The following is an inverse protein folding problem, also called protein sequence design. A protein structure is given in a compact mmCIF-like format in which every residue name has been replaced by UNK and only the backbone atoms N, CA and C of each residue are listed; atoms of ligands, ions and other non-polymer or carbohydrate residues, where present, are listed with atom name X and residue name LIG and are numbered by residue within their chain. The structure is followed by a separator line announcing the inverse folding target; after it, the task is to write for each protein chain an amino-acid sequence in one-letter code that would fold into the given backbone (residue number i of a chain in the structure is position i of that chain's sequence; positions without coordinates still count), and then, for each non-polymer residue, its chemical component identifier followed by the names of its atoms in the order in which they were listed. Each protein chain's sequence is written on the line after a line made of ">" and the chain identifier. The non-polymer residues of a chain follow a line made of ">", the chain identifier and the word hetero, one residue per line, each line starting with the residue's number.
data_IF_618449829886
#
_entry.id   IF_618449829886
#
_cell.length_a   1.000
_cell.length_b   1.000
_cell.length_c   1.000
_cell.angle_alpha   90.00
_cell.angle_beta   90.00
_cell.angle_gamma   90.00
#
_symmetry.space_group_name_H-M   'P 1'
#
loop_
_entity.id
_entity.type
_entity.pdbx_description
1 polymer ?
#
# COMPACT_ATOMS: atom_id res chain seq x y z
N UNK A 1 -7.52 8.04 8.54
CA UNK A 1 -7.70 7.25 7.07
C UNK A 1 -9.58 7.75 7.10
N UNK A 2 -10.17 7.51 8.20
CA UNK A 2 -11.80 8.04 7.74
C UNK A 2 -12.37 9.10 7.46
N UNK A 3 -11.15 10.27 7.80
CA UNK A 3 -11.77 11.49 7.21
C UNK A 3 -11.69 11.95 5.84
N UNK A 4 -10.16 11.13 5.68
CA UNK A 4 -10.45 10.90 4.13
C UNK A 4 -10.84 10.85 3.19
N UNK A 5 -12.03 10.30 3.01
CA UNK A 5 -13.17 8.88 1.91
C UNK A 5 -13.92 9.94 2.00
N UNK A 6 -14.67 10.64 2.73
CA UNK A 6 -15.90 11.48 2.52
C UNK A 6 -15.60 12.67 1.35
N UNK A 7 -14.06 12.53 1.22
CA UNK A 7 -13.87 14.18 -0.07
C UNK A 7 -13.48 13.39 -1.39
N UNK A 8 -13.31 12.07 -1.23
CA UNK A 8 -12.83 11.44 -2.41
C UNK A 8 -14.15 11.22 -3.76
N UNK A 9 -14.07 12.33 -4.36
CA UNK A 9 -14.84 12.08 -5.41
C UNK A 9 -14.51 11.29 -6.51
N UNK A 10 -14.30 9.82 -6.78
CA UNK A 10 -13.96 8.55 -7.81
C UNK A 10 -15.03 8.76 -9.03
N UNK A 11 -14.37 9.15 -10.40
CA UNK A 11 -14.96 8.39 -11.73
C UNK A 11 -15.83 7.64 -11.72
N UNK A 12 -15.15 6.18 -11.27
CA UNK A 12 -15.16 5.13 -11.48
C UNK A 12 -16.04 4.49 -10.24
N UNK A 13 -16.74 3.22 -10.16
CA UNK A 13 -17.43 2.35 -9.61
C UNK A 13 -16.84 1.87 -8.41
N UNK A 14 -16.56 2.47 -7.35
CA UNK A 14 -15.44 2.39 -6.10
C UNK A 14 -16.62 1.96 -4.28
N UNK A 15 -15.81 1.09 -4.07
CA UNK A 15 -16.65 0.76 -2.84
C UNK A 15 -15.69 0.50 -2.06
N UNK A 16 -16.00 1.42 -1.14
CA UNK A 16 -14.76 1.42 0.02
C UNK A 16 -15.08 0.15 1.07
N UNK A 17 -14.08 -0.23 1.95
CA UNK A 17 -14.04 -1.05 2.97
C UNK A 17 -13.79 -0.50 4.13
N UNK A 18 -14.69 -0.42 5.06
CA UNK A 18 -14.58 0.46 6.19
C UNK A 18 -14.86 -0.53 7.20
N UNK A 19 -14.14 -0.41 9.00
CA UNK A 19 -14.34 -0.82 9.55
C UNK A 19 -13.37 -2.37 9.56
N UNK A 20 -12.39 -2.64 8.97
CA UNK A 20 -12.19 -4.14 9.11
C UNK A 20 -11.25 -4.19 10.76
N UNK A 21 -12.51 -5.12 11.60
CA UNK A 21 -12.19 -5.71 12.76
C UNK A 21 -10.97 -6.23 12.84
N UNK A 22 -10.85 -6.87 12.27
CA UNK A 22 -9.70 -8.51 11.85
C UNK A 22 -8.37 -8.33 11.29
N UNK A 23 -7.40 -7.21 11.46
CA UNK A 23 -5.81 -7.31 11.28
C UNK A 23 -5.65 -8.42 10.14
N UNK A 24 -5.92 -9.69 10.36
CA UNK A 24 -5.47 -10.90 9.77
C UNK A 24 -5.91 -11.16 7.85
N UNK A 25 -7.70 -10.40 8.06
CA UNK A 25 -8.28 -10.32 7.16
C UNK A 25 -8.23 -9.05 5.99
N UNK A 26 -7.44 -7.84 6.96
CA UNK A 26 -7.02 -6.56 6.16
C UNK A 26 -6.09 -6.77 5.72
N UNK A 27 -4.97 -7.69 6.32
CA UNK A 27 -3.79 -7.61 5.47
C UNK A 27 -3.93 -9.36 4.25
N UNK A 28 -4.66 -10.17 4.87
CA UNK A 28 -5.06 -10.73 3.31
C UNK A 28 -5.92 -9.95 1.94
N UNK A 29 -6.51 -9.38 2.37
CA UNK A 29 -7.15 -9.01 1.81
C UNK A 29 -6.35 -7.91 0.54
N UNK A 30 -4.98 -7.01 1.27
CA UNK A 30 -4.28 -6.27 0.75
C UNK A 30 -3.33 -7.31 -0.07
N UNK A 31 -3.00 -8.79 0.33
CA UNK A 31 -2.09 -9.37 -0.27
C UNK A 31 -2.70 -9.62 -1.55
N UNK A 32 -3.95 -9.87 -1.67
CA UNK A 32 -4.86 -9.93 -3.06
C UNK A 32 -4.98 -9.18 -3.94
N UNK A 33 -4.47 -8.04 -3.97
CA UNK A 33 -4.85 -6.59 -4.41
C UNK A 33 -4.19 -7.17 -5.94
N UNK A 34 -5.05 -6.57 -7.24
CA UNK A 34 -3.98 -6.77 -8.31
C UNK A 34 -2.67 -5.23 -8.91
N UNK A 35 -2.84 -4.64 -7.70
CA UNK A 35 -2.23 -3.44 -7.98
C UNK A 35 -2.09 -2.36 -6.54
N UNK A 36 -1.05 -2.40 -6.19
CA UNK A 36 -0.87 -1.60 -4.51
C UNK A 36 -0.52 0.17 -5.05
N UNK A 37 -1.28 0.73 -4.08
CA UNK A 37 -0.98 2.12 -3.52
C UNK A 37 -0.39 2.05 -2.39
N UNK A 38 0.62 1.79 -2.45
CA UNK A 38 1.44 1.62 -0.66
C UNK A 38 1.45 3.01 -0.27
N UNK A 39 1.30 3.19 1.59
CA UNK A 39 1.89 3.91 2.44
C UNK A 39 3.09 3.83 2.56
N UNK A 40 3.72 4.84 3.25
CA UNK A 40 5.04 4.59 4.28
C UNK A 40 5.08 3.94 5.45
N UNK A 41 4.12 2.48 5.55
CA UNK A 41 3.78 1.74 6.80
C UNK A 41 4.26 0.22 6.27
N UNK A 42 4.65 -0.42 7.15
CA UNK A 42 6.19 -1.54 7.09
C UNK A 42 4.21 -2.78 6.96
N UNK A 43 3.22 -2.58 7.05
CA UNK A 43 2.16 -3.66 6.92
C UNK A 43 1.91 -3.55 5.62
N UNK A 44 1.67 -2.25 4.82
CA UNK A 44 1.36 -2.40 3.10
C UNK A 44 2.73 -2.88 2.74
N UNK A 45 3.66 -2.66 3.29
CA UNK A 45 4.80 -3.44 2.46
C UNK A 45 4.98 -4.75 2.35
N UNK A 46 4.47 -5.42 3.76
CA UNK A 46 4.47 -6.73 3.67
C UNK A 46 3.69 -7.30 2.71
N UNK A 47 2.12 -6.76 2.33
CA UNK A 47 1.41 -6.98 2.18
C UNK A 47 1.30 -7.12 0.16
N UNK A 48 2.45 -5.93 -0.27
CA UNK A 48 3.01 -6.16 -1.37
C UNK A 48 3.72 -6.70 -1.69
N UNK A 49 4.90 -7.54 -0.93
CA UNK A 49 5.60 -8.35 -0.68
C UNK A 49 5.00 -10.00 -0.88
N UNK A 50 4.24 -9.97 -0.31
CA UNK A 50 3.67 -11.61 -0.29
C UNK A 50 2.65 -11.56 -1.22
N UNK A 51 2.31 -10.54 -2.07
CA UNK A 51 1.43 -10.51 -3.55
C UNK A 51 2.18 -11.34 -4.60
N UNK A 52 2.13 -12.59 -4.80
CA UNK A 52 2.66 -13.48 -6.17
C UNK A 52 2.36 -12.81 -7.16
N UNK A 53 1.13 -11.96 -7.86
CA UNK A 53 0.87 -11.38 -9.13
C UNK A 53 2.42 -10.58 -9.33
N UNK A 54 2.72 -11.33 -10.24
CA UNK A 54 4.10 -10.79 -11.58
C UNK A 54 3.35 -9.50 -11.99
N UNK A 55 2.63 -9.61 -12.76
CA UNK A 55 2.21 -8.03 -13.46
C UNK A 55 1.74 -6.79 -12.24
N UNK A 56 1.62 -6.90 -11.17
CA UNK A 56 1.28 -6.20 -10.14
C UNK A 56 2.07 -4.73 -10.37
N UNK A 57 1.58 -3.43 -10.05
CA UNK A 57 2.38 -2.54 -10.44
C UNK A 57 1.85 -1.97 -9.03
N UNK A 58 3.24 -1.20 -8.62
CA UNK A 58 3.40 -0.44 -6.92
C UNK A 58 4.10 0.64 -6.82
N UNK A 59 2.65 1.48 -6.54
CA UNK A 59 2.76 3.15 -6.26
C UNK A 59 3.47 3.14 -4.89
N UNK A 60 4.65 3.75 -4.73
CA UNK A 60 4.78 3.56 -3.09
C UNK A 60 5.40 5.58 -3.23
N UNK A 61 5.34 6.02 -2.11
CA UNK A 61 5.87 7.33 -1.81
C UNK A 61 7.40 7.51 -1.86
N UNK A 62 7.79 8.41 -2.87
CA UNK A 62 9.65 8.38 -3.19
C UNK A 62 10.55 8.76 -1.84
N UNK A 63 9.70 8.91 -1.22
CA UNK A 63 10.54 9.39 0.23
C UNK A 63 9.62 8.46 1.38
N UNK A 64 10.75 7.53 2.22
CA UNK A 64 10.21 6.37 2.98
C UNK A 64 10.08 7.22 4.43
N UNK A 65 11.30 7.87 5.13
CA UNK A 65 11.40 8.40 6.29
C UNK A 65 11.12 9.93 5.98
N UNK A 66 11.08 10.69 6.96
CA UNK A 66 10.50 12.04 6.98
C UNK A 66 12.22 12.63 7.83
N UNK A 67 13.06 12.09 7.51
CA UNK A 67 14.48 12.66 8.56
C UNK A 67 15.67 13.20 7.45
N UNK A 68 15.58 14.62 7.03
CA UNK A 68 16.57 15.06 6.67
C UNK A 68 17.74 14.65 6.61
N UNK A 69 18.56 14.05 7.47
CA UNK A 69 20.20 13.53 7.62
C UNK A 69 20.01 12.21 6.98
N UNK A 70 18.82 11.19 6.88
CA UNK A 70 19.04 10.02 5.60
C UNK A 70 18.96 10.69 4.29
N UNK A 71 20.08 10.74 3.51
CA UNK A 71 19.83 11.14 2.26
C UNK A 71 19.37 10.02 1.73
N UNK A 72 17.86 9.98 1.37
CA UNK A 72 17.35 8.74 0.58
C UNK A 72 17.78 7.39 0.95
N UNK A 73 16.91 7.32 1.47
CA UNK A 73 16.25 5.92 1.79
C UNK A 73 14.87 5.99 0.85
N UNK A 74 15.04 5.32 0.14
CA UNK A 74 14.25 4.92 -1.21
C UNK A 74 12.97 3.56 -0.18
N UNK A 75 12.29 3.63 -1.10
CA UNK A 75 11.56 2.41 -0.29
C UNK A 75 12.11 1.18 -0.13
N UNK A 76 12.60 0.41 0.75
CA UNK A 76 13.73 -0.77 1.12
C UNK A 76 13.24 -1.30 -0.17
N UNK A 77 12.40 -2.07 -0.71
CA UNK A 77 12.49 -2.80 -1.78
C UNK A 77 11.83 -2.89 -3.34
N UNK A 78 12.05 -1.91 -4.34
CA UNK A 78 12.20 -1.84 -5.49
C UNK A 78 12.77 -3.12 -5.70
N UNK A 79 12.82 -4.59 -5.26
CA UNK A 79 13.64 -5.44 -5.06
C UNK A 79 13.02 -6.96 -4.91
N UNK A 80 12.40 -7.03 -5.55
CA UNK A 80 11.97 -8.57 -6.08
C UNK A 80 12.25 -8.54 -8.06
N UNK A 81 13.72 -9.18 -8.38
CA UNK A 81 13.22 -9.48 -9.39
C UNK A 81 12.61 -11.12 -9.38
N UNK A 82 11.71 -10.70 -9.59
CA UNK A 82 10.12 -11.59 -10.17
C UNK A 82 9.84 -11.37 -11.54
#
# INVERSE_FOLDING_TARGET
>A
MQLGVKNLNTPIATVFVENVVNLRNEFELMCRCKHHIMANSTLSWWADWLNTNLAKMVIAPQRWFNDHATRRVYCPMIGKNQ
#
